data_IF_708997641000
#
_entry.id   IF_708997641000
#
_cell.length_a   1.000
_cell.length_b   1.000
_cell.length_c   1.000
_cell.angle_alpha   90.00
_cell.angle_beta   90.00
_cell.angle_gamma   90.00
#
_symmetry.space_group_name_H-M   'P 1'
#
loop_
_entity.id
_entity.type
_entity.pdbx_description
1 polymer ?
#
# COMPACT_ATOMS: atom_id res chain seq x y z
N UNK A 1 -6.03 2.59 35.25
CA UNK A 1 -6.29 1.39 34.70
C UNK A 1 -6.36 1.03 33.16
N UNK A 2 -5.30 1.28 32.56
CA UNK A 2 -5.80 1.21 31.47
C UNK A 2 -5.69 -0.40 30.39
N UNK A 3 -5.74 -1.09 31.32
CA UNK A 3 -5.08 -2.77 31.17
C UNK A 3 -6.25 -3.69 30.81
N UNK A 4 -7.26 -3.13 31.55
CA UNK A 4 -8.68 -3.88 31.07
C UNK A 4 -9.29 -3.54 29.63
N UNK A 5 -9.03 -2.66 28.95
CA UNK A 5 -9.58 -2.49 27.25
C UNK A 5 -8.77 -3.55 26.19
N UNK A 6 -7.54 -4.39 27.09
CA UNK A 6 -6.34 -5.31 26.26
C UNK A 6 -7.15 -6.81 25.83
N UNK A 7 -8.23 -6.70 26.30
CA UNK A 7 -8.56 -8.30 26.28
C UNK A 7 -9.86 -8.63 24.88
N UNK A 8 -10.12 -7.22 24.10
CA UNK A 8 -10.98 -8.14 23.00
C UNK A 8 -10.44 -7.51 22.15
N UNK A 9 -9.87 -7.95 20.71
CA UNK A 9 -9.95 -9.21 20.01
C UNK A 9 -9.40 -8.93 18.93
N UNK A 10 -8.01 -9.92 18.86
CA UNK A 10 -7.11 -9.99 17.30
C UNK A 10 -7.78 -10.97 16.78
N UNK A 11 -9.09 -10.53 15.89
CA UNK A 11 -9.83 -11.55 14.70
C UNK A 11 -9.40 -12.46 14.04
N UNK A 12 -8.96 -13.51 14.66
CA UNK A 12 -8.31 -14.35 13.04
C UNK A 12 -8.74 -14.39 11.74
N UNK A 13 -9.94 -13.08 11.88
CA UNK A 13 -10.33 -13.02 10.09
C UNK A 13 -9.70 -11.88 9.68
N UNK A 14 -9.09 -11.00 10.39
CA UNK A 14 -8.52 -9.71 10.12
C UNK A 14 -6.47 -10.62 9.78
N UNK A 15 -6.26 -11.55 10.36
CA UNK A 15 -5.05 -12.30 10.11
C UNK A 15 -5.43 -13.38 9.01
N UNK A 16 -6.45 -13.55 8.43
CA UNK A 16 -6.44 -14.35 7.32
C UNK A 16 -6.52 -13.22 5.81
N UNK A 17 -7.51 -12.09 5.99
CA UNK A 17 -7.39 -10.91 5.36
C UNK A 17 -5.98 -10.04 5.13
N UNK A 18 -4.94 -10.14 6.14
CA UNK A 18 -3.70 -9.49 5.55
C UNK A 18 -2.83 -11.14 5.03
N UNK A 19 -2.74 -12.15 5.24
CA UNK A 19 -2.67 -13.55 4.39
C UNK A 19 -2.52 -13.20 3.09
N UNK A 20 -3.95 -13.21 3.05
CA UNK A 20 -4.60 -13.06 1.46
C UNK A 20 -3.81 -11.78 0.64
N UNK A 21 -4.12 -10.76 1.27
CA UNK A 21 -3.51 -9.58 0.70
C UNK A 21 -2.44 -9.65 0.80
N UNK A 22 -0.82 -10.00 1.45
CA UNK A 22 0.23 -10.59 1.17
C UNK A 22 0.77 -11.22 -0.34
N UNK A 23 -0.31 -12.26 -0.10
CA UNK A 23 0.23 -13.34 -1.13
C UNK A 23 -0.92 -12.65 -2.37
N UNK A 24 -1.81 -11.75 -2.59
CA UNK A 24 -1.78 -10.94 -3.80
C UNK A 24 -0.37 -9.87 -3.93
N UNK A 25 -0.11 -9.01 -2.88
CA UNK A 25 0.92 -8.44 -3.17
C UNK A 25 2.00 -8.79 -3.60
N UNK A 26 2.55 -10.16 -2.88
CA UNK A 26 3.49 -10.92 -3.67
C UNK A 26 3.80 -11.57 -5.09
N UNK A 27 2.09 -11.66 -5.82
CA UNK A 27 1.72 -12.26 -7.14
C UNK A 27 2.05 -11.06 -7.88
N UNK A 28 1.37 -9.80 -7.71
CA UNK A 28 1.90 -9.01 -8.45
C UNK A 28 3.69 -9.14 -8.95
N UNK A 29 4.33 -9.32 -8.05
CA UNK A 29 5.85 -9.51 -7.67
C UNK A 29 6.47 -7.91 -8.65
N UNK A 30 5.95 -6.83 -8.16
CA UNK A 30 6.59 -5.48 -8.01
C UNK A 30 7.56 -5.50 -7.34
N UNK A 31 8.61 -5.08 -8.57
CA UNK A 31 10.13 -4.29 -7.73
C UNK A 31 10.45 -2.86 -8.61
N UNK A 32 10.76 -2.60 -7.56
CA UNK A 32 10.83 -0.87 -7.83
C UNK A 32 12.33 -0.71 -8.69
N UNK A 33 13.24 -1.71 -9.04
CA UNK A 33 14.14 -1.77 -9.94
C UNK A 33 13.64 -1.60 -10.96
N UNK A 34 12.56 -2.26 -11.65
CA UNK A 34 12.15 -2.42 -13.10
C UNK A 34 11.64 -1.53 -14.02
N UNK A 35 11.41 -1.51 -15.18
CA UNK A 35 11.23 -0.31 -15.96
C UNK A 35 9.80 0.17 -15.40
N UNK A 36 10.26 1.59 -15.58
CA UNK A 36 8.99 2.61 -14.93
C UNK A 36 7.19 2.34 -15.52
N UNK A 37 7.58 2.06 -16.65
CA UNK A 37 5.85 2.48 -17.55
C UNK A 37 5.61 0.79 -16.58
N UNK A 38 5.90 -0.44 -16.82
CA UNK A 38 5.89 -1.54 -16.17
C UNK A 38 5.22 -1.68 -14.98
N UNK A 39 6.03 -0.91 -13.61
CA UNK A 39 6.12 -0.36 -12.30
C UNK A 39 4.45 0.06 -12.37
N UNK A 40 4.42 1.32 -13.31
CA UNK A 40 3.32 1.87 -12.87
C UNK A 40 1.88 1.18 -12.96
N UNK A 41 2.53 0.70 -14.33
CA UNK A 41 1.16 -0.30 -14.77
C UNK A 41 0.76 -1.41 -13.71
N UNK A 42 1.65 -2.13 -13.02
CA UNK A 42 1.22 -3.29 -12.06
C UNK A 42 0.92 -2.73 -10.73
N UNK A 43 1.38 -0.96 -10.25
CA UNK A 43 0.87 -0.69 -9.19
C UNK A 43 -0.79 -0.05 -9.57
N UNK A 44 -0.92 0.27 -10.58
CA UNK A 44 -2.09 0.19 -11.16
C UNK A 44 -3.63 -0.93 -10.74
N UNK A 45 -3.05 -1.75 -11.18
CA UNK A 45 -3.94 -3.05 -11.03
C UNK A 45 -3.73 -3.77 -9.87
N UNK A 46 -2.55 -3.02 -9.13
CA UNK A 46 -2.56 -3.96 -7.29
C UNK A 46 -3.54 -3.03 -6.86
N UNK A 47 -3.60 -1.57 -7.00
CA UNK A 47 -4.58 -0.33 -6.58
C UNK A 47 -6.18 -0.92 -6.50
N UNK A 48 -6.47 -1.69 -8.19
CA UNK A 48 -8.08 -1.97 -8.65
C UNK A 48 -8.36 -3.18 -8.16
N UNK A 49 -7.56 -4.32 -8.18
CA UNK A 49 -7.66 -5.39 -7.40
C UNK A 49 -8.04 -5.17 -5.75
N UNK A 50 -7.27 -4.34 -5.08
CA UNK A 50 -7.41 -4.07 -3.87
C UNK A 50 -8.62 -3.25 -3.42
N UNK A 51 -9.17 -2.22 -4.83
CA UNK A 51 -10.66 -1.77 -4.69
C UNK A 51 -11.75 -2.48 -5.34
N UNK A 52 -11.33 -3.50 -5.69
CA UNK A 52 -12.01 -4.29 -6.65
C UNK A 52 -12.29 -5.81 -5.79
N UNK A 53 -12.15 -6.66 -5.85
CA UNK A 53 -11.74 -8.06 -5.35
C UNK A 53 -11.48 -8.11 -3.71
N UNK A 54 -10.13 -7.01 -3.30
CA UNK A 54 -9.98 -7.46 -1.85
C UNK A 54 -10.54 -6.17 -0.87
N UNK A 55 -11.69 -5.03 -1.31
CA UNK A 55 -12.19 -4.41 -0.78
C UNK A 55 -12.70 -4.69 0.37
N UNK A 56 -13.32 -5.86 1.02
CA UNK A 56 -13.71 -6.29 2.37
C UNK A 56 -12.31 -6.40 3.00
N UNK A 57 -11.26 -6.84 2.61
CA UNK A 57 -10.49 -7.01 3.40
C UNK A 57 -9.25 -5.66 3.54
N UNK A 58 -9.24 -4.88 2.96
CA UNK A 58 -9.04 -3.14 2.88
C UNK A 58 -9.86 -2.60 3.93
N UNK A 59 -10.53 -2.52 3.44
CA UNK A 59 -11.80 -2.26 4.82
C UNK A 59 -11.58 -2.58 6.22
N UNK A 60 -11.40 -4.16 6.39
CA UNK A 60 -11.26 -4.81 7.35
C UNK A 60 -10.04 -4.54 8.00
N UNK A 61 -8.98 -4.42 7.70
CA UNK A 61 -7.71 -3.82 7.93
C UNK A 61 -7.54 -1.94 7.95
N UNK A 62 -8.38 -1.72 7.78
CA UNK A 62 -8.16 -0.23 7.92
C UNK A 62 -7.41 0.40 6.93
N UNK A 63 -7.19 -0.21 5.40
CA UNK A 63 -5.90 -0.14 4.49
C UNK A 63 -6.42 0.94 3.32
N UNK A 64 -7.86 1.29 3.88
CA UNK A 64 -8.19 2.18 2.64
C UNK A 64 -7.38 3.42 2.10
N UNK A 65 -6.86 4.42 3.18
CA UNK A 65 -6.28 5.42 3.02
C UNK A 65 -4.26 5.25 2.56
N UNK A 66 -4.55 4.25 2.44
CA UNK A 66 -2.92 3.64 2.43
C UNK A 66 -3.52 3.72 0.78
N UNK A 67 -3.92 2.61 0.25
CA UNK A 67 -4.48 2.36 -1.10
C UNK A 67 -4.63 3.21 -1.92
N UNK A 68 -5.52 4.52 -1.03
CA UNK A 68 -5.53 5.87 -2.13
C UNK A 68 -4.54 6.58 -2.01
N UNK A 69 -3.57 6.62 -1.31
CA UNK A 69 -2.39 7.84 -1.23
C UNK A 69 -1.38 6.83 -2.34
N UNK A 70 -1.35 5.40 -2.20
CA UNK A 70 -0.68 4.77 -3.30
C UNK A 70 -0.99 5.29 -4.74
N UNK A 71 -2.63 5.15 -5.13
CA UNK A 71 -2.77 5.48 -6.01
C UNK A 71 -3.14 6.88 -6.79
N UNK A 72 -2.94 7.73 -5.70
CA UNK A 72 -2.44 9.22 -6.25
C UNK A 72 -1.03 9.42 -6.44
N UNK A 73 -0.29 8.82 -5.75
CA UNK A 73 1.36 8.87 -6.11
C UNK A 73 1.59 8.35 -7.46
N UNK A 74 0.36 7.00 -7.80
CA UNK A 74 1.21 6.60 -9.36
C UNK A 74 0.33 7.59 -10.14
N UNK A 75 -0.84 7.85 -9.65
CA UNK A 75 -1.25 8.79 -11.29
C UNK A 75 -0.60 9.75 -10.77
N UNK A 76 -0.08 10.35 -10.36
CA UNK A 76 0.86 11.27 -11.10
C UNK A 76 2.29 11.26 -11.52
N UNK A 77 2.43 10.09 -11.53
CA UNK A 77 3.83 9.43 -12.17
C UNK A 77 3.44 8.99 -13.57
N UNK A 78 2.13 8.54 -13.60
CA UNK A 78 1.18 8.45 -15.18
C UNK A 78 1.20 9.74 -15.89
N UNK A 79 0.66 10.68 -15.06
CA UNK A 79 0.37 12.19 -15.74
C UNK A 79 1.92 12.50 -16.29
N UNK A 80 2.98 12.61 -15.60
CA UNK A 80 4.71 13.07 -15.51
C UNK A 80 4.93 12.39 -17.07
N UNK A 81 4.54 10.49 -17.42
CA UNK A 81 5.01 9.61 -18.32
C UNK A 81 4.08 10.43 -19.56
N UNK A 82 2.66 10.62 -19.11
CA UNK A 82 2.39 11.06 -20.37
C UNK A 82 2.59 12.63 -20.66
N UNK A 83 3.02 13.01 -19.97
CA UNK A 83 3.34 14.09 -20.38
C UNK A 83 4.52 14.77 -21.15
N UNK A 84 5.47 13.61 -20.47
CA UNK A 84 6.82 13.81 -21.25
C UNK A 84 6.67 13.02 -23.04
N UNK A 85 6.03 11.98 -22.77
CA UNK A 85 5.60 11.84 -24.38
C UNK A 85 5.18 13.08 -24.96
N UNK A 86 4.22 13.70 -24.66
CA UNK A 86 3.78 14.58 -25.21
C UNK A 86 4.03 15.99 -25.14
N UNK A 87 5.33 16.48 -24.52
CA UNK A 87 5.89 17.64 -24.16
C UNK A 87 7.10 17.78 -23.21
N UNK A 88 8.32 17.63 -24.47
CA UNK A 88 9.71 18.01 -23.72
C UNK A 88 10.02 19.20 -23.67
N UNK A 89 9.20 20.02 -23.04
CA UNK A 89 9.75 21.67 -23.21
C UNK A 89 9.38 21.99 -21.83
N UNK A 90 7.82 21.93 -21.03
CA UNK A 90 7.56 22.31 -19.78
C UNK A 90 8.10 21.55 -18.83
N UNK A 91 8.54 20.32 -19.03
CA UNK A 91 8.23 19.54 -17.61
C UNK A 91 9.87 19.94 -16.36
N UNK A 92 9.62 20.62 -15.23
CA UNK A 92 10.28 20.53 -14.16
C UNK A 92 11.18 19.52 -14.39
N UNK A 93 12.43 20.17 -14.70
CA UNK A 93 14.13 18.87 -14.33
C UNK A 93 13.70 18.09 -12.89
N UNK A 94 13.45 16.90 -13.12
CA UNK A 94 13.42 15.90 -11.72
C UNK A 94 11.79 16.11 -11.42
N UNK A 95 11.14 16.33 -11.89
CA UNK A 95 9.53 15.95 -11.01
C UNK A 95 9.53 14.79 -11.44
N UNK A 96 9.29 14.01 -12.62
CA UNK A 96 9.58 12.43 -12.54
C UNK A 96 10.26 11.68 -11.82
N UNK A 97 11.25 12.65 -11.52
CA UNK A 97 11.65 11.14 -10.64
C UNK A 97 11.27 11.08 -8.79
N UNK A 98 10.56 12.68 -8.64
CA UNK A 98 10.20 12.54 -7.55
C UNK A 98 9.04 12.05 -7.20
N UNK A 99 8.67 12.21 -7.96
CA UNK A 99 6.77 11.06 -8.19
C UNK A 99 7.07 9.69 -8.38
N UNK A 100 7.95 9.77 -8.71
CA UNK A 100 8.37 7.67 -8.51
C UNK A 100 9.11 7.42 -7.47
N UNK A 101 9.94 8.11 -7.15
CA UNK A 101 9.94 7.84 -5.24
C UNK A 101 9.07 8.14 -4.29
N UNK A 102 7.91 9.10 -4.42
CA UNK A 102 7.11 8.78 -3.71
C UNK A 102 6.12 7.73 -3.78
N UNK A 103 5.59 7.88 -5.12
CA UNK A 103 5.25 6.00 -5.68
C UNK A 103 5.39 4.62 -4.79
N UNK A 104 6.91 4.30 -5.16
CA UNK A 104 8.03 3.00 -4.79
C UNK A 104 7.50 3.63 -3.26
N UNK A 105 8.01 4.47 -2.13
CA UNK A 105 7.86 4.91 -0.89
C UNK A 105 6.30 4.35 -0.82
N UNK A 106 4.99 4.66 -0.74
CA UNK A 106 4.02 4.21 -0.75
C UNK A 106 3.54 2.90 -0.98
N UNK A 107 4.32 2.13 -2.03
CA UNK A 107 4.05 0.80 -2.16
C UNK A 107 4.95 0.09 -1.40
N UNK A 108 5.80 0.09 -1.13
CA UNK A 108 6.95 -0.30 0.19
C UNK A 108 6.76 -0.31 1.60
N UNK A 109 5.63 0.92 1.43
CA UNK A 109 5.13 0.73 3.01
C UNK A 109 3.68 0.34 3.33
N UNK A 110 3.20 0.19 2.24
CA UNK A 110 2.14 -0.70 2.09
C UNK A 110 2.04 -2.30 2.50
N UNK A 111 3.56 -2.83 1.52
CA UNK A 111 3.56 -3.84 2.35
C UNK A 111 4.38 -4.28 2.96
N UNK A 112 5.48 -3.29 3.50
CA UNK A 112 6.03 -3.31 4.87
C UNK A 112 4.60 -3.48 5.95
N UNK A 113 3.39 -2.71 6.07
CA UNK A 113 2.13 -2.90 6.58
C UNK A 113 1.55 -4.43 6.51
N UNK A 114 1.04 -4.78 5.34
CA UNK A 114 0.87 -5.70 5.28
C UNK A 114 1.64 -6.65 5.82
N UNK A 115 2.94 -6.99 5.47
CA UNK A 115 3.92 -8.38 5.49
C UNK A 115 4.08 -8.18 7.40
N UNK A 116 4.35 -7.03 8.06
CA UNK A 116 3.91 -6.92 9.11
C UNK A 116 2.76 -7.23 10.60
N UNK A 117 1.89 -7.48 9.46
CA UNK A 117 0.03 -7.63 10.11
C UNK A 117 0.71 -9.47 10.13
N UNK A 118 1.07 -9.87 8.93
CA UNK A 118 0.74 -11.31 8.94
C UNK A 118 1.87 -12.05 10.02
N UNK A 119 3.30 -11.23 9.93
CA UNK A 119 4.25 -12.14 11.08
C UNK A 119 4.18 -11.49 11.82
N UNK A 120 2.89 -10.67 12.36
CA UNK A 120 2.17 -10.60 13.91
C UNK A 120 1.30 -11.55 14.22
N UNK A 121 0.78 -12.32 13.42
CA UNK A 121 0.15 -13.47 13.19
C UNK A 121 0.75 -14.33 14.36
N UNK A 122 2.28 -14.54 14.66
CA UNK A 122 3.17 -15.22 15.75
C UNK A 122 2.45 -15.13 17.20
N UNK A 123 2.91 -14.19 17.68
CA UNK A 123 2.46 -13.66 18.83
C UNK A 123 1.60 -12.24 18.85
N UNK A 124 -0.21 -12.57 19.35
CA UNK A 124 -0.78 -11.66 20.65
C UNK A 124 -0.82 -10.43 20.33
N UNK A 125 -2.31 -9.95 20.25
CA UNK A 125 -2.44 -8.33 20.70
C UNK A 125 -1.78 -7.33 19.91
N UNK A 126 -0.42 -7.18 19.69
CA UNK A 126 -0.06 -6.68 18.38
C UNK A 126 -0.44 -5.55 17.08
N UNK A 127 -1.18 -6.75 16.55
CA UNK A 127 -1.61 -5.97 15.53
C UNK A 127 -2.65 -5.01 15.50
N UNK A 128 -3.60 -4.80 16.11
CA UNK A 128 -4.22 -3.68 16.16
C UNK A 128 -3.86 -2.22 17.06
N UNK A 129 -2.68 -2.31 18.14
CA UNK A 129 -1.65 -1.38 18.24
C UNK A 129 -0.99 -0.68 17.19
N UNK A 130 -0.73 -1.66 16.35
CA UNK A 130 0.28 -1.29 15.10
C UNK A 130 -0.74 -0.58 14.32
N UNK A 131 -1.55 -1.38 13.72
CA UNK A 131 -2.65 -0.68 12.95
C UNK A 131 -3.02 1.13 13.20
N UNK A 132 -3.28 0.66 14.19
CA UNK A 132 -3.35 2.22 15.41
C UNK A 132 -2.53 3.53 15.21
N UNK A 133 -0.97 2.85 15.34
CA UNK A 133 0.19 3.50 15.36
C UNK A 133 -0.23 4.19 14.25
N UNK A 134 0.13 3.14 13.30
CA UNK A 134 0.43 3.43 11.71
C UNK A 134 -0.57 4.51 10.69
N UNK A 135 -1.78 4.48 11.62
CA UNK A 135 -3.11 4.84 10.98
C UNK A 135 -2.84 6.53 11.47
N UNK A 136 -2.13 6.31 12.65
CA UNK A 136 -2.24 8.33 13.50
C UNK A 136 -0.61 8.65 12.81
N UNK A 137 0.31 7.60 12.00
CA UNK A 137 1.64 8.44 11.86
C UNK A 137 0.92 9.31 10.31
N UNK A 138 0.52 9.38 9.56
CA UNK A 138 0.14 10.17 8.72
C UNK A 138 -0.47 11.25 8.93
#
# INVERSE_FOLDING_TARGET
SAVKGFTRSSTPEKAKAATTLWNNLTAHRINSNMQLERETFLIVNLTDDCEKKYATEVQKLGLKPYVEALKAANEKVKQLLDDRNNSRVSQTAGALRTARRASDAAYLWLARVVNSLVVLDNGTAKCDAFIDYMNVVI
#
